data_IF_391091937507
#
_entry.id   IF_391091937507
#
_cell.length_a   1.000
_cell.length_b   1.000
_cell.length_c   1.000
_cell.angle_alpha   90.00
_cell.angle_beta   90.00
_cell.angle_gamma   90.00
#
_symmetry.space_group_name_H-M   'P 1'
#
loop_
_entity.id
_entity.type
_entity.pdbx_description
1 polymer ?
#
# COMPACT_ATOMS: atom_id res chain seq x y z
N UNK A 1 -13.21 -29.40 0.39
CA UNK A 1 -12.46 -29.48 1.55
C UNK A 1 -11.36 -28.14 1.35
N UNK A 2 -11.57 -27.04 2.28
CA UNK A 2 -10.64 -26.03 2.11
C UNK A 2 -9.84 -26.63 3.10
N UNK A 3 -8.23 -26.62 2.23
CA UNK A 3 -7.36 -27.26 3.22
C UNK A 3 -6.33 -26.19 3.71
N UNK A 4 -5.72 -25.53 5.14
CA UNK A 4 -5.44 -24.84 5.10
C UNK A 4 -3.59 -24.85 5.12
N UNK A 5 -2.99 -23.93 4.13
CA UNK A 5 -1.74 -24.33 3.25
C UNK A 5 -0.41 -22.61 4.30
N UNK A 6 0.05 -23.33 4.58
CA UNK A 6 1.83 -22.32 4.60
C UNK A 6 2.01 -21.68 3.94
N UNK A 7 2.29 -20.61 3.58
CA UNK A 7 2.84 -19.46 2.48
C UNK A 7 4.18 -19.38 2.78
N UNK A 8 5.10 -19.41 2.46
CA UNK A 8 6.16 -18.76 2.87
C UNK A 8 6.54 -17.82 1.85
N UNK A 9 6.56 -16.76 2.54
CA UNK A 9 6.70 -15.22 1.49
C UNK A 9 8.49 -14.89 1.67
N UNK A 10 9.38 -15.82 2.23
CA UNK A 10 10.87 -15.37 1.87
C UNK A 10 11.20 -14.10 2.28
N UNK A 11 10.60 -13.34 3.17
CA UNK A 11 11.06 -12.05 3.63
C UNK A 11 12.47 -12.14 4.65
N UNK A 12 13.12 -11.44 4.52
CA UNK A 12 14.82 -11.80 5.08
C UNK A 12 14.12 -11.53 6.55
N UNK A 13 13.63 -10.54 6.88
CA UNK A 13 12.95 -10.05 8.53
C UNK A 13 11.46 -10.10 8.90
N UNK A 14 11.46 -9.75 10.02
CA UNK A 14 9.88 -9.36 10.23
C UNK A 14 9.01 -9.11 9.45
N UNK A 15 8.05 -9.48 9.54
CA UNK A 15 6.93 -8.91 8.34
C UNK A 15 5.91 -8.00 9.63
N UNK A 16 5.80 -7.30 8.85
CA UNK A 16 4.60 -6.13 9.43
C UNK A 16 3.24 -6.14 9.58
N UNK A 17 3.12 -6.09 8.29
CA UNK A 17 1.35 -6.11 8.01
C UNK A 17 1.20 -7.17 6.82
N UNK A 18 0.17 -7.45 6.29
CA UNK A 18 -0.55 -8.09 4.86
C UNK A 18 -1.57 -7.64 4.85
N UNK A 19 -2.08 -6.99 3.89
CA UNK A 19 -3.21 -6.19 3.02
C UNK A 19 -3.61 -6.87 1.69
N UNK A 20 -4.95 -7.76 2.15
CA UNK A 20 -5.60 -7.94 0.74
C UNK A 20 -6.04 -6.99 0.03
N UNK A 21 -5.55 -7.41 -1.53
CA UNK A 21 -6.85 -6.59 -2.44
C UNK A 21 -8.52 -6.51 -2.30
N UNK A 22 -9.26 -5.77 -3.01
CA UNK A 22 -10.69 -5.45 -3.13
C UNK A 22 -11.14 -6.82 -3.22
N UNK A 23 -10.48 -7.95 -3.95
CA UNK A 23 -11.72 -8.84 -4.40
C UNK A 23 -10.80 -10.61 -3.80
N UNK A 24 -9.65 -10.34 -2.38
CA UNK A 24 -8.77 -11.09 -2.10
C UNK A 24 -8.27 -12.10 -2.88
N UNK A 25 -7.80 -11.62 -4.22
CA UNK A 25 -7.26 -13.12 -5.03
C UNK A 25 -5.58 -12.01 -5.34
N UNK A 26 -5.30 -11.01 -4.83
CA UNK A 26 -3.68 -10.77 -4.36
C UNK A 26 -3.78 -10.09 -2.89
N UNK A 27 -2.56 -10.54 -2.53
CA UNK A 27 -2.03 -9.92 -1.19
C UNK A 27 -0.63 -9.19 -1.35
N UNK A 28 -0.63 -8.52 -0.33
CA UNK A 28 0.74 -7.48 -0.25
C UNK A 28 0.98 -7.89 1.19
N UNK A 29 2.60 -8.16 1.03
CA UNK A 29 3.43 -7.93 2.44
C UNK A 29 4.00 -7.35 2.46
N UNK A 30 4.89 -6.64 3.75
CA UNK A 30 5.61 -6.03 3.84
C UNK A 30 6.53 -6.35 5.15
N UNK A 31 7.84 -5.73 5.53
CA UNK A 31 8.89 -6.27 6.29
C UNK A 31 9.75 -5.32 6.79
N UNK A 32 10.42 -5.07 8.10
CA UNK A 32 11.75 -4.83 8.24
C UNK A 32 13.02 -5.45 7.59
N UNK A 33 12.84 -5.91 5.93
CA UNK A 33 14.20 -5.77 5.05
C UNK A 33 13.72 -5.13 4.47
N UNK A 34 12.77 -4.07 4.15
CA UNK A 34 12.43 -3.07 3.58
C UNK A 34 12.08 -3.22 2.15
N UNK A 35 11.85 -4.52 1.82
CA UNK A 35 10.77 -4.84 0.86
C UNK A 35 9.47 -4.80 0.79
N UNK A 36 8.30 -4.83 -0.25
CA UNK A 36 6.88 -4.96 -0.47
C UNK A 36 7.22 -5.97 -1.56
N UNK A 37 6.21 -6.99 -1.02
CA UNK A 37 6.26 -8.60 -2.14
C UNK A 37 4.96 -8.45 -2.62
N UNK A 38 4.77 -8.22 -3.52
CA UNK A 38 2.72 -8.70 -3.95
C UNK A 38 2.58 -10.19 -4.42
N UNK A 39 1.47 -10.82 -4.13
CA UNK A 39 1.26 -12.34 -4.37
C UNK A 39 -0.38 -12.28 -4.48
N UNK A 40 -0.46 -13.43 -5.87
CA UNK A 40 -1.30 -13.59 -6.40
C UNK A 40 -1.78 -14.99 -6.38
N UNK A 41 -3.26 -14.87 -5.95
CA UNK A 41 -3.73 -16.52 -5.93
C UNK A 41 -4.21 -17.01 -6.83
N UNK A 42 -3.61 -18.57 -7.50
CA UNK A 42 -4.36 -19.08 -8.02
C UNK A 42 -6.18 -19.83 -8.03
N UNK A 43 -6.67 -20.27 -9.33
CA UNK A 43 -7.89 -20.23 -9.32
C UNK A 43 -7.76 -21.38 -8.09
N UNK A 44 -6.81 -22.45 -8.22
CA UNK A 44 -6.43 -23.38 -7.24
C UNK A 44 -6.36 -23.43 -5.68
N UNK A 45 -6.14 -22.00 -5.55
CA UNK A 45 -5.71 -21.19 -3.98
C UNK A 45 -4.39 -21.41 -4.02
N UNK A 46 -3.83 -21.62 -4.53
CA UNK A 46 -2.27 -21.55 -4.19
C UNK A 46 -1.74 -20.26 -4.33
N UNK A 47 -1.09 -19.61 -3.22
CA UNK A 47 -0.49 -18.09 -3.59
C UNK A 47 1.39 -18.56 -4.27
N UNK A 48 1.18 -17.36 -5.46
CA UNK A 48 2.86 -17.34 -6.06
C UNK A 48 3.40 -15.93 -6.10
N UNK A 49 4.23 -15.51 -5.85
CA UNK A 49 4.95 -14.57 -5.42
C UNK A 49 5.10 -13.82 -7.05
N UNK A 50 4.10 -12.55 -7.05
CA UNK A 50 4.25 -12.07 -8.39
C UNK A 50 4.94 -10.81 -8.66
N UNK A 51 5.38 -10.02 -7.74
CA UNK A 51 6.20 -9.24 -7.72
C UNK A 51 6.96 -8.93 -6.11
N UNK A 52 8.39 -8.19 -5.94
CA UNK A 52 9.32 -8.08 -5.09
C UNK A 52 10.19 -6.94 -5.82
N UNK A 53 9.74 -5.93 -4.54
CA UNK A 53 10.84 -4.66 -4.77
C UNK A 53 10.79 -4.22 -3.34
N UNK A 54 12.20 -3.52 -3.36
CA UNK A 54 12.87 -2.24 -2.23
C UNK A 54 11.76 -1.38 -2.20
N UNK A 55 10.49 -1.16 -1.37
CA UNK A 55 10.07 -0.37 -1.22
C UNK A 55 10.54 1.48 -0.88
N UNK A 56 11.15 1.17 0.74
CA UNK A 56 12.04 2.04 1.32
C UNK A 56 13.27 1.76 1.75
N UNK A 57 13.34 2.46 2.42
CA UNK A 57 15.50 2.69 2.88
C UNK A 57 15.34 2.45 4.36
N UNK A 58 13.78 2.05 5.30
CA UNK A 58 14.24 1.76 6.65
C UNK A 58 12.86 0.59 6.62
N UNK A 59 12.72 -0.30 7.85
CA UNK A 59 11.41 -1.08 7.79
C UNK A 59 10.41 -0.16 6.97
N UNK A 60 9.32 -1.74 6.89
CA UNK A 60 8.20 -0.82 5.97
C UNK A 60 7.18 -1.34 7.40
N UNK A 61 6.11 -0.85 7.82
CA UNK A 61 5.32 -0.82 8.62
C UNK A 61 4.14 -1.35 8.20
N UNK A 62 3.38 -0.61 7.04
CA UNK A 62 2.31 -1.06 6.60
C UNK A 62 1.99 -0.72 5.15
N UNK A 63 0.97 -1.50 4.49
CA UNK A 63 0.82 -1.74 3.06
C UNK A 63 -1.07 -1.79 3.27
N UNK A 64 -1.37 -1.61 2.19
CA UNK A 64 -2.50 -0.92 2.24
C UNK A 64 -2.90 -0.98 0.22
N UNK A 65 -4.26 -1.13 0.22
CA UNK A 65 -4.56 -1.29 -1.47
C UNK A 65 -5.66 -0.18 -1.33
N UNK A 66 -5.99 0.63 -2.38
CA UNK A 66 -6.67 1.25 -3.03
C UNK A 66 -7.82 0.66 -3.15
N UNK A 67 -8.99 1.49 -3.54
CA UNK A 67 -10.38 0.79 -3.99
C UNK A 67 -9.84 0.62 -5.58
N UNK A 68 -10.39 -0.24 -6.13
CA UNK A 68 -10.18 -0.91 -7.67
C UNK A 68 -10.56 0.43 -8.37
N UNK A 69 -11.48 1.10 -8.32
CA UNK A 69 -12.28 2.22 -9.18
C UNK A 69 -10.59 3.13 -9.91
N UNK A 70 -10.06 3.15 -8.39
CA UNK A 70 -8.61 3.87 -8.75
C UNK A 70 -7.24 3.53 -9.41
N UNK A 71 -7.68 2.04 -9.99
CA UNK A 71 -6.75 1.34 -10.57
C UNK A 71 -5.78 0.46 -9.50
N UNK A 72 -4.93 -0.34 -10.01
CA UNK A 72 -4.03 -1.49 -9.11
C UNK A 72 -2.90 -0.17 -8.31
N UNK A 73 -3.14 0.08 -7.53
CA UNK A 73 -2.85 1.10 -6.60
C UNK A 73 -2.59 0.81 -4.98
N UNK A 74 -1.04 0.74 -4.59
CA UNK A 74 -0.88 0.26 -3.57
C UNK A 74 -0.02 1.49 -2.53
N UNK A 75 0.19 1.73 -1.45
CA UNK A 75 0.14 2.85 -0.34
C UNK A 75 1.29 2.06 0.46
N UNK A 76 2.39 2.45 0.93
CA UNK A 76 3.44 1.96 1.77
C UNK A 76 4.14 3.28 3.03
N UNK A 77 4.16 2.39 3.98
CA UNK A 77 5.08 3.41 5.17
C UNK A 77 6.09 2.79 6.02
N UNK A 78 6.68 3.97 6.52
CA UNK A 78 7.99 3.25 6.87
C UNK A 78 8.65 3.98 8.13
N UNK A 79 9.39 3.32 8.68
CA UNK A 79 10.56 4.44 9.55
C UNK A 79 11.67 5.15 8.77
N UNK A 80 11.95 4.95 7.71
CA UNK A 80 12.14 6.08 6.72
C UNK A 80 11.43 7.54 7.00
N UNK A 81 10.44 7.72 7.09
CA UNK A 81 9.93 9.11 7.86
C UNK A 81 9.23 9.22 6.70
N UNK A 82 8.74 8.18 5.66
CA UNK A 82 8.06 8.37 4.13
C UNK A 82 7.19 7.51 4.12
N UNK A 83 6.10 8.00 3.46
CA UNK A 83 4.79 6.87 2.93
C UNK A 83 5.10 7.61 1.27
N UNK A 84 4.44 6.18 0.44
CA UNK A 84 5.02 5.65 -0.95
C UNK A 84 3.22 5.39 -1.48
N UNK A 85 3.77 6.03 -2.88
CA UNK A 85 2.28 5.54 -3.25
C UNK A 85 2.98 4.96 -4.45
N UNK A 86 2.57 3.17 -5.07
CA UNK A 86 2.54 2.60 -6.03
C UNK A 86 1.63 2.44 -7.11
N UNK A 87 1.94 2.24 -8.13
CA UNK A 87 1.02 1.57 -9.20
C UNK A 87 1.65 0.40 -9.40
N UNK A 88 0.92 -0.65 -10.05
CA UNK A 88 1.07 -1.67 -11.08
C UNK A 88 0.86 -1.15 -12.67
N UNK A 89 1.80 -1.32 -13.80
CA UNK A 89 2.20 -1.49 -14.74
C UNK A 89 2.40 -2.72 -15.54
N UNK A 90 1.35 -3.29 -16.24
CA UNK A 90 1.67 -3.98 -16.72
C UNK A 90 1.85 -3.76 -18.60
N UNK A 91 3.30 -4.33 -18.63
CA UNK A 91 3.84 -4.07 -19.76
C UNK A 91 2.95 -4.92 -20.95
N UNK A 92 2.95 -4.21 -22.27
CA UNK A 92 2.50 -4.57 -23.63
C UNK A 92 3.73 -5.92 -23.58
N UNK A 93 2.93 -7.56 -23.80
CA UNK A 93 2.97 -8.32 -24.61
C UNK A 93 3.80 -8.57 -25.40
N UNK A 94 5.15 -8.89 -25.63
CA UNK A 94 5.72 -9.11 -27.33
C UNK A 94 4.99 -9.85 -28.57
N UNK A 95 4.03 -11.05 -27.62
CA UNK A 95 3.69 -11.82 -28.58
C UNK A 95 2.49 -12.50 -27.61
N UNK A 96 2.01 -13.59 -28.60
CA UNK A 96 0.69 -13.81 -28.37
C UNK A 96 0.96 -15.37 -27.37
N UNK A 97 0.67 -15.52 -25.82
CA UNK A 97 0.57 -16.31 -24.70
C UNK A 97 1.61 -16.09 -23.85
N UNK A 98 2.36 -14.84 -24.01
CA UNK A 98 3.18 -14.41 -22.43
C UNK A 98 2.26 -13.51 -21.83
N UNK A 99 2.82 -13.21 -20.41
CA UNK A 99 1.73 -12.55 -19.65
C UNK A 99 2.76 -11.31 -19.47
N UNK A 100 2.29 -10.13 -19.74
CA UNK A 100 3.08 -8.89 -19.83
C UNK A 100 3.80 -8.55 -18.56
N UNK A 101 4.66 -7.99 -18.61
CA UNK A 101 5.94 -8.04 -17.26
C UNK A 101 4.80 -6.96 -16.75
N UNK A 102 4.50 -7.40 -15.52
CA UNK A 102 4.14 -6.52 -14.79
C UNK A 102 5.19 -6.07 -13.46
N UNK A 103 5.23 -4.30 -13.48
CA UNK A 103 5.97 -4.08 -12.62
C UNK A 103 5.38 -3.08 -11.48
N UNK A 104 6.39 -3.00 -10.51
CA UNK A 104 5.28 -1.10 -9.57
C UNK A 104 6.45 -0.14 -9.93
N UNK A 105 5.76 0.54 -9.94
CA UNK A 105 6.23 1.92 -10.33
C UNK A 105 6.06 2.94 -8.95
N UNK A 106 7.34 3.57 -8.48
CA UNK A 106 6.59 4.71 -7.76
C UNK A 106 6.31 5.95 -8.13
N UNK A 107 4.74 6.47 -7.78
CA UNK A 107 4.18 7.27 -8.39
C UNK A 107 4.66 8.68 -7.26
N UNK A 108 4.95 8.16 -6.01
CA UNK A 108 4.92 9.71 -5.06
C UNK A 108 5.50 9.37 -4.17
N UNK A 109 6.56 9.96 -3.33
CA UNK A 109 7.09 9.92 -2.27
C UNK A 109 6.46 11.09 -1.19
N UNK A 110 5.79 10.84 -0.45
CA UNK A 110 5.25 11.78 1.02
C UNK A 110 6.37 11.75 2.11
N UNK A 111 6.61 13.06 2.01
CA UNK A 111 8.25 13.23 2.86
C UNK A 111 7.95 14.56 3.80
N UNK A 112 6.23 14.73 4.21
CA UNK A 112 5.88 15.65 5.20
C UNK A 112 6.35 15.59 7.00
N UNK A 113 6.29 14.15 7.08
CA UNK A 113 6.82 13.87 8.22
C UNK A 113 8.26 13.91 8.94
N UNK A 114 8.18 13.96 10.22
CA UNK A 114 9.94 14.56 10.19
C UNK A 114 10.32 13.19 10.99
N UNK A 115 9.55 12.49 11.65
CA UNK A 115 9.16 10.80 12.75
C UNK A 115 8.87 9.63 11.44
N UNK A 116 9.19 8.54 12.17
CA UNK A 116 8.55 7.38 11.74
C UNK A 116 7.44 7.42 11.17
N UNK A 117 6.98 7.17 10.48
CA UNK A 117 5.10 7.04 9.57
C UNK A 117 4.95 5.34 9.82
N UNK A 118 3.93 5.76 10.93
CA UNK A 118 3.52 4.27 11.78
C UNK A 118 2.24 3.47 11.34
N UNK A 119 1.06 4.19 10.41
CA UNK A 119 0.30 3.26 9.74
C UNK A 119 -0.05 4.70 8.40
N UNK A 120 -0.58 3.83 7.05
CA UNK A 120 -0.88 4.56 6.03
C UNK A 120 -2.51 4.11 5.70
N UNK A 121 -3.79 4.73 5.30
CA UNK A 121 -4.72 4.08 4.91
C UNK A 121 -5.41 4.79 4.02
N UNK A 122 -6.03 4.20 3.08
CA UNK A 122 -6.65 4.59 1.66
C UNK A 122 -7.97 4.59 2.71
N UNK A 123 -8.51 6.34 2.00
CA UNK A 123 -9.86 6.53 2.54
C UNK A 123 -11.29 6.15 1.65
N UNK A 124 -12.57 6.42 2.06
CA UNK A 124 -13.28 5.43 0.95
C UNK A 124 -13.38 6.37 -0.38
N UNK A 125 -13.95 5.64 -1.23
CA UNK A 125 -13.83 5.82 -2.61
C UNK A 125 -14.93 6.90 -2.73
N UNK A 126 -15.80 7.25 -1.85
CA UNK A 126 -16.85 8.45 -1.95
C UNK A 126 -16.16 9.68 -1.78
N UNK A 127 -15.10 9.64 -1.13
CA UNK A 127 -14.30 10.99 -0.86
C UNK A 127 -13.33 11.25 -1.77
N UNK A 128 -13.10 10.69 -2.66
CA UNK A 128 -12.28 10.57 -3.74
C UNK A 128 -10.84 9.72 -3.36
N UNK A 129 -9.81 9.88 -3.99
CA UNK A 129 -8.41 8.98 -4.01
C UNK A 129 -8.11 9.65 -2.80
N UNK A 130 -8.60 9.71 -1.19
CA UNK A 130 -7.94 9.71 -0.59
C UNK A 130 -6.54 9.37 0.27
N UNK A 131 -5.66 9.45 0.80
CA UNK A 131 -4.58 8.57 2.01
C UNK A 131 -4.33 9.48 3.11
N UNK A 132 -4.89 9.06 4.28
CA UNK A 132 -4.12 8.92 5.62
C UNK A 132 -3.04 8.49 5.92
N UNK A 133 -2.24 9.66 6.84
CA UNK A 133 -0.68 8.80 6.98
C UNK A 133 -0.42 9.37 8.95
N UNK A 134 -0.54 8.19 9.51
CA UNK A 134 -0.34 8.74 10.64
C UNK A 134 1.51 8.71 11.41
N UNK A 135 1.67 9.29 12.56
CA UNK A 135 3.43 9.61 12.49
C UNK A 135 3.61 9.23 14.42
N UNK A 136 4.66 8.98 14.10
CA UNK A 136 5.15 8.76 16.09
C UNK A 136 5.22 9.93 16.44
N UNK A 137 5.47 11.34 15.79
CA UNK A 137 5.25 12.88 16.33
C UNK A 137 4.03 12.88 16.58
N UNK A 138 3.01 12.53 16.51
CA UNK A 138 1.64 12.52 16.61
C UNK A 138 0.66 13.30 16.10
N UNK A 139 1.30 13.39 14.69
CA UNK A 139 0.56 14.26 14.00
C UNK A 139 -0.06 13.16 12.37
N UNK A 140 -1.41 13.34 12.41
CA UNK A 140 -2.49 12.52 11.19
C UNK A 140 -2.19 13.73 9.99
N UNK A 141 -2.14 13.15 9.20
CA UNK A 141 -1.71 13.88 7.24
C UNK A 141 -2.81 13.44 6.66
N UNK A 142 -4.01 14.16 5.62
CA UNK A 142 -4.68 13.56 4.74
C UNK A 142 -4.39 13.83 3.56
N UNK A 143 -4.18 13.23 2.67
CA UNK A 143 -3.79 13.50 0.82
C UNK A 143 -5.02 12.91 0.24
N UNK A 144 -5.13 14.27 -0.24
CA UNK A 144 -5.76 13.73 -1.85
C UNK A 144 -5.14 14.04 -3.28
N UNK A 145 -5.31 12.89 -4.36
CA UNK A 145 -5.18 12.70 -5.23
C UNK A 145 -5.92 13.72 -6.51
N UNK A 146 -5.54 14.94 -6.79
CA UNK A 146 -6.77 15.79 -7.50
C UNK A 146 -7.14 15.28 -8.65
N UNK A 147 -6.17 14.37 -9.44
CA UNK A 147 -6.39 13.96 -10.62
C UNK A 147 -5.77 12.18 -10.39
N UNK A 148 -6.99 11.38 -10.53
CA UNK A 148 -6.98 9.55 -10.23
C UNK A 148 -6.05 9.31 -11.51
N UNK A 149 -5.87 10.01 -12.40
CA UNK A 149 -5.02 9.44 -13.54
C UNK A 149 -3.45 10.34 -13.33
N UNK A 150 -2.96 11.11 -12.26
CA UNK A 150 -2.02 11.25 -12.11
C UNK A 150 -1.32 11.25 -10.63
N UNK A 151 -1.18 9.93 -10.15
CA UNK A 151 -1.17 9.31 -9.02
C UNK A 151 0.57 10.13 -8.29
N UNK A 152 1.50 11.02 -9.42
CA UNK A 152 2.59 12.13 -8.93
C UNK A 152 2.30 13.02 -7.82
N UNK A 153 0.81 13.19 -7.98
CA UNK A 153 0.15 14.79 -7.13
C UNK A 153 -0.30 14.53 -6.29
N UNK A 154 -0.37 14.74 -4.94
CA UNK A 154 -1.11 14.57 -3.82
C UNK A 154 -0.84 15.85 -2.99
N UNK A 155 -1.88 16.41 -3.06
CA UNK A 155 -2.35 18.05 -2.03
C UNK A 155 -2.31 17.45 -0.74
N UNK A 156 -2.27 17.86 0.38
CA UNK A 156 -1.97 17.69 1.77
C UNK A 156 -3.61 18.36 1.97
N UNK A 157 -4.46 17.80 2.19
CA UNK A 157 -5.75 18.70 2.68
C UNK A 157 -6.41 19.01 4.20
N UNK A 158 -5.74 17.96 5.39
CA UNK A 158 -5.53 17.77 6.59
C UNK A 158 -4.07 17.92 7.55
N UNK A 159 -3.50 18.59 8.40
CA UNK A 159 -3.07 18.00 9.16
C UNK A 159 -3.61 17.99 10.44
N UNK A 160 -3.47 17.25 11.68
CA UNK A 160 -3.95 17.20 12.90
C UNK A 160 -3.16 16.86 13.69
N UNK A 161 -3.03 17.45 14.71
CA UNK A 161 -1.90 17.35 15.88
C UNK A 161 -2.57 16.61 16.78
N UNK A 162 -2.31 15.39 17.16
CA UNK A 162 -2.23 14.95 18.45
C UNK A 162 -1.82 15.44 19.72
N UNK A 163 -1.76 14.61 20.89
CA UNK A 163 -1.05 15.10 22.42
C UNK A 163 -0.02 13.72 22.25
N UNK A 164 -0.09 12.67 21.22
CA UNK A 164 0.99 11.47 22.17
C UNK A 164 1.28 10.96 20.47
N UNK A 165 2.21 10.23 20.58
CA UNK A 165 2.50 9.78 19.28
C UNK A 165 1.57 8.62 18.62
N UNK A 166 0.72 8.77 17.23
CA UNK A 166 -0.39 7.96 16.78
C UNK A 166 0.80 6.51 16.16
N UNK A 167 0.04 5.27 16.50
CA UNK A 167 0.37 3.96 16.47
C UNK A 167 -0.96 3.39 14.74
N UNK A 168 -1.99 4.03 14.79
CA UNK A 168 -2.68 3.52 13.98
C UNK A 168 -3.76 4.45 13.57
N UNK A 169 -4.29 4.41 12.35
CA UNK A 169 -5.87 4.60 11.30
C UNK A 169 -6.59 3.99 11.07
N UNK A 170 -7.78 4.20 10.87
CA UNK A 170 -9.04 3.76 10.50
C UNK A 170 -10.13 4.75 10.40
N UNK A 171 -10.46 4.44 9.15
CA UNK A 171 -11.48 5.33 8.38
C UNK A 171 -12.83 4.58 8.98
N UNK A 172 -13.64 5.22 8.97
CA UNK A 172 -15.19 4.96 8.74
C UNK A 172 -15.51 4.29 7.37
N UNK A 173 -15.52 3.60 7.08
CA UNK A 173 -16.03 2.36 6.26
C UNK A 173 -17.27 2.93 5.75
N UNK A 174 -18.15 3.49 6.56
CA UNK A 174 -19.95 3.60 6.16
C UNK A 174 -20.46 4.94 5.64
N UNK A 175 -20.84 4.66 4.35
CA UNK A 175 -21.12 6.07 3.74
C UNK A 175 -22.00 7.05 4.36
N UNK A 176 -22.36 7.25 5.39
CA UNK A 176 -23.18 8.14 6.47
C UNK A 176 -23.32 9.84 5.95
N UNK A 177 -23.81 10.01 5.34
CA UNK A 177 -24.24 11.41 4.59
C UNK A 177 -24.61 12.12 6.11
#
# INVERSE_FOLDING_TARGET
MFEAQEINVEHKDLIHDVAYDFYGHRMATCSSDHFVKVWDQSSEGKWTLSYSWKAHSGSVWKVTWAHPEFGQVLATCSFDRTAAVWEEIVGETPGPGERGTRHWVRRTNLVDSRTSVTDVKFGPKTQGLQLATCSAEGIIRIYEAPDVMNLSQWTLQHEVQCKLPCSCLSWNPSLSK
#
